data_IF_928650835267
#
_entry.id   IF_928650835267
#
_cell.length_a   1.000
_cell.length_b   1.000
_cell.length_c   1.000
_cell.angle_alpha   90.00
_cell.angle_beta   90.00
_cell.angle_gamma   90.00
#
_symmetry.space_group_name_H-M   'P 1'
#
loop_
_entity.id
_entity.type
_entity.pdbx_description
1 polymer ?
#
# COMPACT_ATOMS: atom_id res chain seq x y z
N UNK A 1 41.61 1.90 -5.08
CA UNK A 1 40.05 1.15 -5.17
C UNK A 1 40.22 -0.09 -4.19
N UNK A 2 39.00 -0.46 -3.20
CA UNK A 2 39.05 -1.04 -2.40
C UNK A 2 38.62 -3.11 -3.18
N UNK A 3 38.87 -3.79 -2.58
CA UNK A 3 39.28 -5.32 -3.30
C UNK A 3 37.45 -5.77 -2.91
N UNK A 4 36.70 -4.76 -2.45
CA UNK A 4 35.26 -5.25 -2.26
C UNK A 4 34.21 -5.20 -3.16
N UNK A 5 34.15 -3.74 -3.96
CA UNK A 5 33.42 -3.04 -4.36
C UNK A 5 32.59 -4.08 -4.84
N UNK A 6 30.89 -4.30 -4.99
CA UNK A 6 30.81 -5.30 -6.71
C UNK A 6 30.46 -4.71 -7.22
N UNK A 7 30.24 -5.01 -8.78
CA UNK A 7 30.27 -4.41 -9.95
C UNK A 7 29.02 -3.27 -9.84
N UNK A 8 27.92 -3.72 -9.14
CA UNK A 8 26.35 -3.12 -8.90
C UNK A 8 26.98 -1.85 -8.12
N UNK A 9 27.54 -1.76 -7.55
CA UNK A 9 27.74 -0.57 -6.73
C UNK A 9 28.93 0.83 -7.37
N UNK A 10 29.30 -0.35 -8.50
CA UNK A 10 31.10 0.72 -9.27
C UNK A 10 30.00 1.63 -10.12
N UNK A 11 28.58 0.45 -10.79
CA UNK A 11 27.72 1.36 -11.72
C UNK A 11 27.21 2.30 -11.41
N UNK A 12 26.41 2.09 -9.87
CA UNK A 12 25.93 3.01 -9.07
C UNK A 12 26.68 4.22 -9.25
N UNK A 13 27.59 4.25 -8.59
CA UNK A 13 28.63 5.40 -8.70
C UNK A 13 28.70 6.13 -9.84
N UNK A 14 28.91 5.25 -11.21
CA UNK A 14 29.45 5.88 -12.47
C UNK A 14 28.28 7.21 -12.75
N UNK A 15 26.84 6.13 -12.50
CA UNK A 15 25.92 6.89 -12.95
C UNK A 15 25.42 8.32 -11.93
N UNK A 16 26.09 8.17 -10.79
CA UNK A 16 25.79 9.48 -9.57
C UNK A 16 26.63 10.57 -10.28
N UNK A 17 27.89 10.26 -11.03
CA UNK A 17 29.03 10.86 -10.93
C UNK A 17 28.80 11.91 -12.67
N UNK A 18 27.94 11.31 -13.51
CA UNK A 18 27.65 10.87 -14.84
C UNK A 18 27.59 12.59 -14.97
N UNK A 19 27.83 13.37 -16.22
CA UNK A 19 27.18 14.50 -16.68
C UNK A 19 25.29 14.86 -17.04
N UNK A 20 24.79 13.35 -17.75
CA UNK A 20 23.86 13.14 -17.84
C UNK A 20 23.01 12.69 -16.97
N UNK A 21 23.26 12.22 -15.95
CA UNK A 21 22.23 11.89 -15.28
C UNK A 21 22.40 12.14 -13.26
N UNK A 22 23.56 12.39 -13.26
CA UNK A 22 23.78 13.49 -11.99
C UNK A 22 22.76 14.60 -11.44
N UNK A 23 22.52 15.64 -12.37
CA UNK A 23 21.25 15.96 -11.49
C UNK A 23 20.46 15.35 -11.76
N UNK A 24 19.35 13.93 -12.46
CA UNK A 24 18.62 13.33 -11.65
C UNK A 24 18.86 12.86 -10.60
N UNK A 25 20.18 12.41 -10.72
CA UNK A 25 20.14 11.97 -9.04
C UNK A 25 20.38 12.64 -7.64
N UNK A 26 20.64 13.57 -8.11
CA UNK A 26 20.26 14.99 -7.02
C UNK A 26 18.93 15.10 -6.82
N UNK A 27 18.08 15.42 -8.06
CA UNK A 27 16.76 15.37 -8.02
C UNK A 27 15.60 14.38 -7.48
N UNK A 28 16.31 12.76 -7.26
CA UNK A 28 16.07 11.73 -6.52
C UNK A 28 16.23 11.86 -4.82
N UNK A 29 17.55 12.16 -5.02
CA UNK A 29 17.59 12.15 -3.09
C UNK A 29 17.23 13.19 -2.53
N UNK A 30 17.11 13.99 -3.02
CA UNK A 30 15.72 15.19 -2.57
C UNK A 30 14.67 15.10 -2.42
N UNK A 31 14.06 13.60 -3.15
CA UNK A 31 12.70 13.47 -3.11
C UNK A 31 12.67 12.05 -2.09
N UNK A 32 13.47 11.02 -2.51
CA UNK A 32 12.96 9.91 -1.46
C UNK A 32 14.03 9.64 -0.47
N UNK A 33 15.31 10.26 -0.29
CA UNK A 33 16.60 10.25 0.43
C UNK A 33 17.34 9.71 -0.23
N UNK A 34 18.86 9.81 0.52
CA UNK A 34 20.08 9.27 -0.22
C UNK A 34 19.79 8.01 -0.65
N UNK A 35 19.84 7.17 0.42
CA UNK A 35 19.22 5.52 0.61
C UNK A 35 18.68 4.90 -0.29
N UNK A 36 17.36 5.73 -0.46
CA UNK A 36 16.56 5.22 -1.17
C UNK A 36 16.50 5.61 -2.88
N UNK A 37 17.31 6.84 -2.81
CA UNK A 37 18.08 6.80 -4.36
C UNK A 37 19.21 5.91 -4.59
N UNK A 38 19.69 5.50 -4.09
CA UNK A 38 21.01 4.69 -4.44
C UNK A 38 20.24 3.05 -4.44
N UNK A 39 18.75 2.69 -3.42
CA UNK A 39 18.74 1.59 -3.62
C UNK A 39 17.89 1.29 -4.72
N UNK A 40 17.48 2.76 -5.20
CA UNK A 40 16.50 2.40 -6.63
C UNK A 40 17.61 2.10 -7.90
N UNK A 41 18.44 2.76 -7.84
CA UNK A 41 19.70 2.35 -9.26
C UNK A 41 19.92 1.41 -8.73
N UNK A 42 20.37 0.29 -7.88
CA UNK A 42 20.26 -1.13 -7.62
C UNK A 42 19.59 -2.02 -8.30
N UNK A 43 18.25 -1.59 -8.18
CA UNK A 43 17.29 -2.34 -8.48
C UNK A 43 16.82 -2.07 -10.03
N UNK A 44 16.98 -0.64 -10.47
CA UNK A 44 17.19 -0.74 -12.15
C UNK A 44 18.60 -1.55 -12.74
N UNK A 45 19.62 -1.80 -12.09
CA UNK A 45 21.16 -2.64 -12.50
C UNK A 45 20.60 -3.96 -11.81
N UNK A 46 19.74 -4.52 -11.48
CA UNK A 46 19.19 -5.93 -11.13
C UNK A 46 18.18 -6.04 -12.12
N UNK A 47 17.29 -4.86 -12.27
CA UNK A 47 16.13 -5.56 -13.37
C UNK A 47 16.88 -5.63 -14.78
N UNK A 48 17.72 -4.65 -15.13
CA UNK A 48 18.17 -4.44 -16.54
C UNK A 48 19.55 -6.01 -17.04
N UNK A 49 20.13 -6.19 -15.80
CA UNK A 49 21.01 -7.26 -15.95
C UNK A 49 20.30 -8.65 -16.15
N UNK A 50 19.30 -9.30 -15.63
CA UNK A 50 18.36 -10.00 -15.97
C UNK A 50 18.04 -10.44 -17.33
N UNK A 51 17.72 -9.82 -18.42
CA UNK A 51 17.67 -9.42 -19.84
C UNK A 51 18.82 -9.19 -20.65
N UNK A 52 19.79 -8.18 -20.13
CA UNK A 52 20.88 -7.55 -20.76
C UNK A 52 21.84 -7.19 -19.99
N UNK A 53 23.32 -6.41 -20.94
CA UNK A 53 24.24 -6.38 -20.22
C UNK A 53 24.60 -5.01 -19.38
N UNK A 54 24.66 -4.72 -18.60
CA UNK A 54 24.79 -3.69 -17.81
C UNK A 54 25.33 -2.19 -18.54
N UNK A 55 26.42 -2.61 -19.46
CA UNK A 55 26.98 -1.99 -20.47
C UNK A 55 26.28 -1.35 -21.59
N UNK A 56 25.20 -2.16 -22.09
CA UNK A 56 24.34 -1.39 -22.80
C UNK A 56 23.20 -0.48 -22.57
N UNK A 57 23.09 -0.01 -21.23
CA UNK A 57 21.98 0.89 -20.17
C UNK A 57 23.18 2.37 -20.27
N UNK A 58 22.85 2.95 -21.48
CA UNK A 58 22.97 4.48 -21.64
C UNK A 58 22.69 5.30 -19.94
N UNK A 59 23.47 6.18 -19.59
CA UNK A 59 23.81 7.00 -18.61
C UNK A 59 22.43 7.73 -18.74
N UNK A 60 22.18 7.87 -19.80
CA UNK A 60 20.94 9.07 -20.18
C UNK A 60 19.60 8.35 -19.84
N UNK A 61 19.83 6.78 -20.69
CA UNK A 61 18.36 6.49 -19.93
C UNK A 61 18.71 5.56 -18.56
N UNK A 62 19.27 6.06 -17.92
CA UNK A 62 19.28 5.66 -16.33
C UNK A 62 18.73 7.09 -15.64
N UNK A 63 19.18 8.17 -16.08
CA UNK A 63 18.92 9.60 -16.03
C UNK A 63 16.78 9.72 -16.09
N UNK A 64 16.03 8.75 -17.17
CA UNK A 64 15.06 8.81 -17.60
C UNK A 64 14.01 7.88 -16.19
N UNK A 65 15.21 7.11 -16.10
CA UNK A 65 14.58 6.02 -15.01
C UNK A 65 14.50 6.81 -13.78
N UNK A 66 15.12 7.39 -12.83
CA UNK A 66 15.22 8.70 -12.16
C UNK A 66 14.28 9.47 -12.51
N UNK A 67 14.33 10.23 -13.41
CA UNK A 67 12.88 11.07 -13.70
C UNK A 67 11.55 10.54 -13.04
N UNK A 68 11.62 8.96 -14.22
CA UNK A 68 10.09 8.45 -14.19
C UNK A 68 10.14 8.23 -12.36
N UNK A 69 10.85 7.90 -11.75
CA UNK A 69 10.31 7.28 -10.50
C UNK A 69 9.93 8.13 -9.75
N UNK A 70 10.82 10.12 -9.90
CA UNK A 70 10.68 10.82 -9.10
C UNK A 70 8.99 10.95 -9.48
N UNK A 71 8.86 11.78 -10.16
CA UNK A 71 7.54 12.10 -11.13
C UNK A 71 6.47 10.86 -10.51
N UNK A 72 6.56 9.49 -10.86
CA UNK A 72 5.35 8.87 -10.16
C UNK A 72 5.51 8.70 -8.48
N UNK A 73 6.52 8.58 -7.88
CA UNK A 73 6.44 8.91 -6.64
C UNK A 73 5.65 10.52 -5.93
N UNK A 74 6.10 11.21 -6.89
CA UNK A 74 5.52 12.67 -6.35
C UNK A 74 4.07 12.62 -6.57
N UNK A 75 3.80 12.37 -8.24
CA UNK A 75 2.18 12.21 -8.22
C UNK A 75 1.40 11.52 -7.19
N UNK A 76 1.87 10.10 -6.70
CA UNK A 76 1.26 9.51 -6.18
C UNK A 76 0.88 9.74 -4.54
N UNK A 77 2.18 10.26 -3.88
CA UNK A 77 2.62 11.42 -2.76
C UNK A 77 0.95 12.46 -2.70
N UNK A 78 1.33 13.06 -3.80
CA UNK A 78 -0.33 14.36 -4.08
C UNK A 78 -1.10 13.66 -3.62
N UNK A 79 -1.53 12.91 -4.19
CA UNK A 79 -3.00 12.18 -4.10
C UNK A 79 -3.35 11.93 -2.81
N UNK A 80 -2.13 11.21 -2.09
CA UNK A 80 -2.52 10.85 -0.76
C UNK A 80 -2.54 11.55 0.41
N UNK A 81 -1.77 13.37 0.04
CA UNK A 81 -2.10 14.38 0.69
C UNK A 81 -3.52 14.82 0.69
N UNK A 82 -3.83 14.96 -0.57
CA UNK A 82 -5.21 15.16 -1.37
C UNK A 82 -6.85 14.17 -0.37
N UNK A 83 -6.53 13.10 0.04
CA UNK A 83 -7.20 12.07 0.63
C UNK A 83 -7.42 12.53 2.53
N UNK A 84 -5.84 12.90 2.96
CA UNK A 84 -6.08 13.66 4.43
C UNK A 84 -6.79 14.42 4.99
N UNK A 85 -7.07 15.97 4.19
CA UNK A 85 -8.35 16.15 4.54
C UNK A 85 -9.85 15.72 4.47
N UNK A 86 -10.24 14.91 3.56
CA UNK A 86 -10.82 14.26 3.41
C UNK A 86 -11.70 13.00 4.36
N UNK A 87 -10.35 12.76 4.38
CA UNK A 87 -10.56 11.36 5.93
C UNK A 87 -10.96 12.34 7.15
N UNK A 88 -9.78 13.24 7.15
CA UNK A 88 -9.80 14.04 8.69
C UNK A 88 -11.82 14.72 9.10
N UNK A 89 -12.22 15.12 8.13
CA UNK A 89 -13.43 16.08 7.88
C UNK A 89 -14.59 15.09 7.83
N UNK A 90 -14.53 13.28 7.88
CA UNK A 90 -15.32 12.68 7.34
C UNK A 90 -15.84 12.80 5.75
N UNK A 91 -15.17 13.40 4.87
CA UNK A 91 -16.22 12.95 3.40
C UNK A 91 -15.69 11.77 3.18
N UNK A 92 -14.57 10.97 3.21
CA UNK A 92 -14.43 9.35 2.72
C UNK A 92 -15.41 8.79 3.38
N UNK A 93 -15.81 8.65 4.41
CA UNK A 93 -17.16 7.71 5.22
C UNK A 93 -17.88 8.47 4.64
N UNK A 94 -19.16 9.86 4.45
CA UNK A 94 -19.91 9.98 3.57
C UNK A 94 -19.83 9.15 1.95
N UNK A 95 -18.62 9.33 1.65
CA UNK A 95 -18.53 8.83 -0.05
C UNK A 95 -18.94 7.29 0.26
N UNK A 96 -18.61 6.59 1.23
CA UNK A 96 -18.23 5.08 1.74
C UNK A 96 -20.44 4.64 1.38
N UNK A 97 -21.41 5.32 2.52
CA UNK A 97 -21.83 5.15 2.74
C UNK A 97 -23.33 5.63 1.25
N UNK A 98 -22.18 6.46 1.10
CA UNK A 98 -23.18 6.73 -0.43
C UNK A 98 -23.23 5.77 -1.62
N UNK A 99 -22.21 5.09 -1.37
CA UNK A 99 -21.37 3.89 -2.53
C UNK A 99 -21.45 2.58 -1.70
N UNK A 100 -22.56 2.13 -0.89
CA UNK A 100 -22.28 0.86 -0.51
C UNK A 100 -22.90 -0.52 -1.64
N UNK A 101 -21.99 -1.69 -1.56
CA UNK A 101 -21.88 -2.47 -2.57
C UNK A 101 -23.29 -3.66 -1.97
N UNK A 102 -24.79 -3.89 -2.04
CA UNK A 102 -25.12 -4.69 -1.81
C UNK A 102 -24.62 -6.33 -1.07
N UNK A 103 -25.24 -6.30 0.27
CA UNK A 103 -24.25 -7.24 1.12
C UNK A 103 -24.51 -8.76 0.15
N UNK A 104 -25.69 -9.07 -0.36
CA UNK A 104 -25.67 -10.45 -1.39
C UNK A 104 -24.72 -10.21 -2.86
N UNK A 105 -24.04 -9.34 -3.18
CA UNK A 105 -23.02 -9.33 -4.15
C UNK A 105 -21.66 -9.94 -3.99
N UNK A 106 -20.87 -9.38 -2.31
CA UNK A 106 -19.94 -10.00 -1.82
C UNK A 106 -20.29 -11.13 -0.91
N UNK A 107 -21.40 -11.48 0.20
CA UNK A 107 -21.53 -12.37 0.95
C UNK A 107 -21.85 -13.29 0.76
N UNK A 108 -21.47 -13.91 -0.34
CA UNK A 108 -21.91 -15.54 -0.99
C UNK A 108 -21.20 -16.85 -0.63
N UNK A 109 -20.75 -16.90 0.37
CA UNK A 109 -20.12 -18.29 1.31
C UNK A 109 -20.34 -17.71 2.66
N UNK A 110 -21.77 -17.85 3.05
CA UNK A 110 -21.92 -17.77 4.87
C UNK A 110 -21.11 -18.58 5.71
N UNK A 111 -20.39 -18.87 6.80
CA UNK A 111 -20.27 -19.36 7.51
C UNK A 111 -22.14 -19.68 8.24
N UNK A 112 -22.19 -20.96 8.41
CA UNK A 112 -23.56 -21.46 9.26
C UNK A 112 -24.07 -20.67 9.92
N UNK A 113 -25.66 -20.26 10.02
CA UNK A 113 -26.30 -19.15 10.20
C UNK A 113 -25.90 -19.00 11.89
N UNK A 114 -26.25 -18.27 12.08
CA UNK A 114 -26.27 -17.15 13.83
C UNK A 114 -24.81 -16.24 14.44
N UNK A 115 -23.80 -15.72 13.25
CA UNK A 115 -23.21 -14.78 13.45
C UNK A 115 -23.87 -13.93 13.31
N UNK A 116 -22.89 -12.57 14.56
CA UNK A 116 -23.47 -11.41 14.93
C UNK A 116 -22.18 -10.14 15.04
N UNK A 117 -22.47 -8.92 15.72
CA UNK A 117 -21.04 -8.29 15.34
C UNK A 117 -20.40 -8.70 14.93
N UNK A 118 -18.65 -8.84 15.77
CA UNK A 118 -17.56 -8.46 15.24
C UNK A 118 -17.14 -9.98 14.33
N UNK A 119 -17.91 -11.15 14.45
CA UNK A 119 -17.77 -12.31 13.61
C UNK A 119 -18.41 -12.25 12.29
N UNK A 120 -19.71 -11.75 12.49
CA UNK A 120 -20.67 -11.38 11.17
C UNK A 120 -19.49 -10.68 10.11
N UNK A 121 -19.53 -9.33 10.82
CA UNK A 121 -18.22 -8.46 9.94
C UNK A 121 -16.51 -9.14 9.65
N UNK A 122 -16.40 -9.83 10.62
CA UNK A 122 -15.26 -10.53 9.85
C UNK A 122 -15.78 -11.68 8.47
N UNK A 123 -16.82 -12.09 8.81
CA UNK A 123 -17.18 -13.53 7.84
C UNK A 123 -17.39 -12.84 6.61
N UNK A 124 -18.10 -11.74 6.30
CA UNK A 124 -18.17 -11.07 5.34
C UNK A 124 -16.96 -10.10 5.04
N UNK A 125 -15.98 -9.40 5.26
CA UNK A 125 -14.92 -9.04 4.66
C UNK A 125 -13.97 -9.79 3.93
N UNK A 126 -14.02 -11.51 4.64
CA UNK A 126 -13.35 -12.49 4.07
C UNK A 126 -14.35 -12.67 2.63
N UNK A 127 -15.43 -12.72 2.69
CA UNK A 127 -15.95 -13.29 1.43
C UNK A 127 -15.81 -12.27 0.57
N UNK A 128 -15.41 -11.09 1.00
CA UNK A 128 -15.37 -9.55 -0.24
C UNK A 128 -13.85 -9.61 -0.62
N UNK A 129 -12.86 -9.71 1.05
CA UNK A 129 -11.41 -9.61 -0.22
C UNK A 129 -11.17 -10.96 -0.99
N UNK A 130 -11.72 -12.12 -0.51
CA UNK A 130 -11.85 -13.36 -0.84
C UNK A 130 -12.19 -13.05 -2.77
N UNK A 131 -13.86 -12.76 -2.59
CA UNK A 131 -14.38 -12.72 -3.91
C UNK A 131 -14.57 -13.69 -4.15
N UNK A 132 -14.49 -14.53 -5.95
CA UNK A 132 -14.65 -16.24 -6.13
C UNK A 132 -14.13 -16.96 -5.77
N UNK A 133 -12.66 -16.29 -4.96
CA UNK A 133 -11.88 -17.58 -4.53
C UNK A 133 -12.01 -17.97 -2.91
N UNK A 134 -12.68 -18.80 -3.36
CA UNK A 134 -13.49 -19.67 -1.79
C UNK A 134 -12.54 -20.54 -0.95
N UNK A 135 -11.53 -21.08 -1.60
CA UNK A 135 -10.40 -21.76 -0.57
C UNK A 135 -10.07 -20.77 0.02
N UNK A 136 -10.06 -19.54 -0.17
CA UNK A 136 -8.93 -18.30 0.32
C UNK A 136 -9.86 -18.24 1.21
N UNK A 137 -11.07 -18.07 1.87
CA UNK A 137 -11.75 -17.35 3.09
C UNK A 137 -11.66 -18.42 4.12
N UNK A 138 -11.27 -19.27 4.33
CA UNK A 138 -11.37 -19.62 5.47
C UNK A 138 -9.93 -19.01 6.41
N UNK A 139 -8.68 -18.66 5.24
CA UNK A 139 -7.30 -18.45 6.01
C UNK A 139 -7.05 -16.88 6.31
N UNK A 140 -8.20 -16.19 5.31
CA UNK A 140 -8.58 -14.82 5.36
C UNK A 140 -9.00 -14.67 6.74
N UNK A 141 -10.45 -15.23 6.85
CA UNK A 141 -11.39 -15.22 8.52
C UNK A 141 -10.41 -15.37 9.29
N UNK A 142 -9.36 -16.86 9.41
CA UNK A 142 -8.89 -16.56 10.70
C UNK A 142 -7.36 -15.54 11.00
N UNK A 143 -7.02 -14.62 9.45
CA UNK A 143 -5.93 -13.62 9.63
C UNK A 143 -6.99 -12.77 10.08
N UNK A 144 -8.07 -12.28 9.66
CA UNK A 144 -8.90 -11.23 10.25
C UNK A 144 -8.86 -11.31 11.38
N UNK A 145 -9.48 -12.66 11.76
CA UNK A 145 -9.86 -13.17 13.72
C UNK A 145 -8.33 -12.53 14.71
N UNK A 146 -7.21 -12.38 14.39
CA UNK A 146 -6.26 -12.82 14.89
C UNK A 146 -6.02 -11.14 14.62
N UNK A 147 -6.12 -9.94 14.20
CA UNK A 147 -6.05 -8.74 13.89
C UNK A 147 -6.54 -7.92 14.44
N UNK A 148 -8.19 -7.97 14.55
CA UNK A 148 -9.30 -7.65 15.08
C UNK A 148 -9.38 -8.35 16.54
N UNK A 149 -9.43 -7.71 17.30
CA UNK A 149 -9.32 -7.78 18.99
C UNK A 149 -10.90 -8.41 19.24
N UNK A 150 -10.87 -9.24 20.14
CA UNK A 150 -12.33 -9.78 20.31
C UNK A 150 -13.38 -8.91 21.25
N UNK A 151 -12.72 -8.21 22.09
CA UNK A 151 -13.30 -7.38 23.03
C UNK A 151 -13.46 -5.60 22.19
N UNK A 152 -14.61 -5.00 22.01
CA UNK A 152 -14.77 -4.04 21.51
C UNK A 152 -14.19 -3.04 21.76
N UNK A 153 -13.49 -1.67 21.07
CA UNK A 153 -13.27 -0.84 21.84
C UNK A 153 -11.36 -0.62 22.39
N UNK A 154 -10.78 -2.05 21.53
CA UNK A 154 -9.89 -2.24 22.16
C UNK A 154 -8.59 -2.12 20.84
N UNK A 155 -7.33 -1.64 21.04
CA UNK A 155 -6.97 -2.00 20.00
C UNK A 155 -5.81 -2.81 19.33
N UNK A 156 -5.71 -3.64 19.75
CA UNK A 156 -5.55 -5.26 19.60
C UNK A 156 -3.84 -4.94 19.74
N UNK A 157 -2.86 -6.39 19.11
CA UNK A 157 -1.59 -5.58 19.30
C UNK A 157 -1.12 -5.21 17.96
N UNK A 158 -1.57 -4.62 17.08
CA UNK A 158 -1.05 -3.43 16.24
C UNK A 158 -0.69 -2.10 16.66
N UNK A 159 -2.03 -1.81 17.74
CA UNK A 159 -2.68 -0.45 18.32
C UNK A 159 -3.64 -0.02 17.47
N UNK A 160 -4.14 1.06 17.08
CA UNK A 160 -5.27 1.34 17.24
C UNK A 160 -5.50 1.76 15.42
N UNK A 161 -5.32 1.35 14.96
CA UNK A 161 -5.24 0.92 13.28
C UNK A 161 -4.15 -0.42 12.92
N UNK A 162 -2.88 -0.11 11.98
CA UNK A 162 -2.05 -1.02 11.63
C UNK A 162 -0.72 -1.00 12.22
N UNK A 163 -0.49 0.41 13.31
CA UNK A 163 1.05 0.13 13.51
C UNK A 163 1.40 1.75 13.41
N UNK A 164 2.57 1.91 13.97
CA UNK A 164 3.11 3.33 13.16
C UNK A 164 4.26 3.00 12.22
N UNK A 165 4.35 1.61 11.94
CA UNK A 165 5.47 1.12 10.47
C UNK A 165 4.75 0.06 9.90
N UNK A 166 4.77 -0.01 8.25
CA UNK A 166 4.67 -0.84 7.55
C UNK A 166 5.01 -2.18 8.07
N UNK A 167 5.42 -2.38 8.93
CA UNK A 167 6.43 -3.46 9.25
C UNK A 167 5.11 -4.75 9.68
N UNK A 168 4.25 -4.48 10.23
CA UNK A 168 2.73 -5.24 10.89
C UNK A 168 2.22 -5.65 9.36
N UNK A 169 1.25 -4.66 8.77
CA UNK A 169 1.52 -4.81 7.32
C UNK A 169 2.18 -5.81 6.72
N UNK A 170 3.16 -5.27 6.48
CA UNK A 170 4.24 -6.61 5.92
C UNK A 170 4.33 -7.91 6.34
N UNK A 171 3.76 -7.89 7.53
CA UNK A 171 4.08 -9.48 8.12
C UNK A 171 2.88 -9.97 7.22
N UNK A 172 1.53 -9.78 7.69
CA UNK A 172 0.31 -9.80 6.79
C UNK A 172 0.63 -10.15 5.42
N UNK A 173 0.88 -9.02 4.67
CA UNK A 173 1.19 -9.49 3.25
C UNK A 173 1.67 -10.90 2.62
N UNK A 174 3.06 -11.54 3.53
CA UNK A 174 3.30 -12.35 3.39
C UNK A 174 2.83 -13.76 3.52
N UNK A 175 1.71 -13.55 4.12
CA UNK A 175 1.23 -14.32 4.21
C UNK A 175 -0.18 -14.75 3.40
N UNK A 176 -0.47 -13.21 2.77
CA UNK A 176 -1.27 -13.23 1.66
C UNK A 176 -0.70 -13.02 0.56
N UNK A 177 0.60 -13.24 0.07
CA UNK A 177 1.49 -13.46 -0.79
C UNK A 177 2.20 -13.94 -0.51
N UNK A 178 2.50 -15.28 -0.81
CA UNK A 178 3.96 -15.88 -0.35
C UNK A 178 4.72 -15.72 -1.21
N UNK A 179 3.99 -16.27 -2.40
CA UNK A 179 5.45 -16.15 -3.28
C UNK A 179 5.43 -14.77 -4.70
N UNK A 180 5.26 -13.24 -3.78
CA UNK A 180 5.39 -12.50 -4.12
C UNK A 180 6.77 -12.49 -4.65
N UNK A 181 7.46 -11.67 -6.05
CA UNK A 181 8.63 -10.90 -6.43
C UNK A 181 9.14 -10.14 -5.24
N UNK A 182 10.52 -10.32 -5.19
CA UNK A 182 11.36 -9.38 -4.00
C UNK A 182 11.42 -7.78 -4.43
N UNK A 183 11.18 -7.64 -5.94
CA UNK A 183 10.88 -6.16 -6.12
C UNK A 183 10.41 -6.27 -7.51
N UNK A 184 10.28 -4.54 -7.74
CA UNK A 184 9.25 -4.57 -9.36
C UNK A 184 9.81 -3.24 -9.50
N UNK A 185 10.20 -2.77 -10.79
CA UNK A 185 9.98 -1.45 -11.34
C UNK A 185 9.61 -1.54 -12.57
N UNK A 186 9.33 -0.49 -13.16
CA UNK A 186 8.72 0.23 -14.49
C UNK A 186 9.93 0.45 -15.53
N UNK A 187 9.89 -0.24 -16.31
CA UNK A 187 10.46 0.07 -17.67
C UNK A 187 10.33 0.86 -18.47
N UNK A 188 10.80 1.49 -19.25
CA UNK A 188 10.31 2.80 -20.17
C UNK A 188 9.11 2.70 -20.82
N UNK A 189 8.14 3.47 -20.62
CA UNK A 189 6.57 3.13 -20.79
C UNK A 189 5.60 2.13 -20.47
N UNK A 190 6.19 2.03 -19.28
CA UNK A 190 5.27 0.95 -18.24
C UNK A 190 4.45 1.72 -17.86
N UNK A 191 3.93 0.81 -16.34
CA UNK A 191 2.58 1.63 -16.14
C UNK A 191 3.20 2.54 -14.79
N UNK A 192 2.50 3.79 -14.64
CA UNK A 192 2.58 5.16 -14.12
C UNK A 192 2.56 4.87 -12.25
N UNK A 193 3.54 3.85 -11.94
CA UNK A 193 3.68 3.16 -10.39
C UNK A 193 5.15 3.30 -10.32
N UNK A 194 5.07 4.18 -8.85
CA UNK A 194 6.78 3.98 -8.51
C UNK A 194 7.28 2.75 -8.43
N UNK A 195 8.09 2.32 -8.53
CA UNK A 195 9.26 0.99 -7.87
C UNK A 195 8.99 0.51 -6.30
N UNK A 196 9.70 -0.91 -6.10
CA UNK A 196 8.64 -0.82 -5.07
C UNK A 196 9.89 -0.10 -3.47
N UNK A 197 10.71 0.83 -4.08
CA UNK A 197 11.62 1.56 -3.25
C UNK A 197 10.75 2.50 -2.89
N UNK A 198 10.37 3.65 -4.05
CA UNK A 198 9.30 4.74 -3.78
C UNK A 198 8.43 4.27 -2.96
N UNK A 199 7.69 3.12 -3.59
CA UNK A 199 6.42 2.90 -2.96
C UNK A 199 6.14 2.11 -1.33
N UNK A 200 7.62 1.61 -1.40
CA UNK A 200 7.78 1.32 0.07
C UNK A 200 7.49 2.69 1.15
N UNK A 201 8.46 3.35 0.27
CA UNK A 201 8.48 4.86 1.46
C UNK A 201 7.09 6.09 1.69
N UNK A 202 6.20 5.13 0.37
CA UNK A 202 4.76 6.02 0.47
C UNK A 202 3.90 5.30 1.16
N UNK A 203 3.98 3.94 1.92
CA UNK A 203 3.69 3.46 2.40
C UNK A 203 3.95 3.56 3.96
N UNK A 204 4.97 3.62 4.22
CA UNK A 204 5.78 3.92 5.57
C UNK A 204 4.73 5.66 5.91
N UNK A 205 4.79 6.39 4.84
CA UNK A 205 4.44 7.62 4.67
C UNK A 205 2.97 8.07 4.73
N UNK A 206 1.85 6.87 4.39
CA UNK A 206 0.68 6.40 5.17
C UNK A 206 0.79 6.13 6.19
N UNK A 207 1.55 5.74 7.11
CA UNK A 207 1.10 5.35 8.21
C UNK A 207 1.70 5.99 9.14
N UNK A 208 2.52 6.88 8.91
CA UNK A 208 3.11 8.05 9.72
C UNK A 208 1.96 8.93 9.65
N UNK A 209 1.54 9.51 8.68
CA UNK A 209 0.09 10.54 8.83
C UNK A 209 -1.48 10.21 9.52
N UNK A 210 -1.17 8.43 9.67
CA UNK A 210 -2.41 7.95 10.57
C UNK A 210 -1.88 7.72 12.32
N UNK A 211 -0.70 7.61 12.46
CA UNK A 211 0.14 6.98 13.73
C UNK A 211 0.86 8.14 14.26
N UNK A 212 1.06 9.61 13.47
CA UNK A 212 1.98 10.12 14.69
C UNK A 212 1.58 11.91 14.71
N UNK A 213 -0.09 12.48 15.10
CA UNK A 213 0.07 13.21 15.41
C UNK A 213 -0.39 12.79 17.26
N UNK A 214 0.52 13.25 18.03
CA UNK A 214 0.37 13.49 19.75
C UNK A 214 -0.75 14.00 20.02
N UNK A 215 -1.46 15.07 19.40
CA UNK A 215 -2.38 15.86 19.25
C UNK A 215 -3.44 15.44 19.08
N UNK A 216 -4.02 14.23 17.86
CA UNK A 216 -5.34 13.69 17.47
C UNK A 216 -5.35 12.32 18.30
N UNK A 217 -6.34 12.64 19.40
CA UNK A 217 -6.85 11.03 20.09
C UNK A 217 -7.16 10.44 18.73
N UNK A 218 -7.24 9.45 18.51
CA UNK A 218 -7.87 8.56 17.57
C UNK A 218 -9.40 8.79 17.89
N UNK A 219 -10.56 8.44 16.74
CA UNK A 219 -11.70 8.59 17.57
C UNK A 219 -12.47 7.72 18.02
N UNK A 220 -12.99 7.98 18.79
CA UNK A 220 -13.57 6.91 19.85
C UNK A 220 -13.90 6.11 19.23
N UNK A 221 -13.97 4.44 19.73
CA UNK A 221 -14.78 3.37 19.24
C UNK A 221 -16.39 3.68 18.61
N UNK A 222 -16.85 3.47 17.67
CA UNK A 222 -18.00 3.49 16.89
C UNK A 222 -17.95 4.86 16.18
N UNK A 223 -17.31 6.04 16.70
CA UNK A 223 -17.32 7.59 15.56
C UNK A 223 -17.33 7.13 14.05
N UNK A 224 -18.16 8.06 13.48
CA UNK A 224 -18.17 7.23 12.15
C UNK A 224 -16.91 8.00 11.32
N UNK A 225 -15.93 8.41 12.07
CA UNK A 225 -14.61 8.94 10.97
C UNK A 225 -13.61 7.60 11.14
N UNK A 226 -13.96 6.46 11.26
CA UNK A 226 -13.32 4.88 11.54
C UNK A 226 -14.15 4.81 9.91
N UNK A 227 -14.39 4.64 9.60
CA UNK A 227 -15.39 4.77 7.90
C UNK A 227 -14.59 5.43 6.99
N UNK A 228 -14.26 6.56 7.41
CA UNK A 228 -13.54 7.65 6.67
C UNK A 228 -11.57 7.08 6.61
N UNK A 229 -11.31 7.12 8.32
CA UNK A 229 -9.87 6.38 8.40
C UNK A 229 -9.89 5.03 7.40
N UNK A 230 -10.48 4.29 7.35
CA UNK A 230 -10.57 2.72 6.47
C UNK A 230 -10.44 3.19 5.07
N UNK A 231 -11.20 4.11 4.81
CA UNK A 231 -10.94 4.13 3.23
C UNK A 231 -10.31 5.07 2.87
N UNK A 232 -9.50 6.02 3.50
CA UNK A 232 -7.64 6.22 3.78
C UNK A 232 -7.46 5.43 3.35
N UNK A 233 -7.15 4.01 3.98
CA UNK A 233 -5.75 3.07 3.77
C UNK A 233 -6.33 2.02 2.71
N UNK A 234 -7.66 2.03 2.41
CA UNK A 234 -8.43 1.46 1.32
C UNK A 234 -7.36 1.69 -0.07
N UNK A 235 -7.81 3.50 -0.46
CA UNK A 235 -6.85 4.01 -1.29
C UNK A 235 -6.10 4.34 -1.65
N UNK A 236 -5.71 4.70 -0.34
CA UNK A 236 -3.91 5.31 -0.04
C UNK A 236 -2.95 4.08 -0.63
N UNK A 237 -3.13 2.75 -0.04
CA UNK A 237 -2.24 1.50 -0.60
C UNK A 237 -2.52 1.23 -1.64
N UNK A 238 -3.68 0.78 -1.81
CA UNK A 238 -3.91 0.25 -3.47
C UNK A 238 -3.06 1.71 -4.34
N UNK A 239 -3.32 2.79 -4.00
CA UNK A 239 -2.99 3.94 -5.03
C UNK A 239 -1.49 3.86 -4.98
N UNK A 240 -0.85 3.64 -4.10
CA UNK A 240 0.70 4.01 -3.67
C UNK A 240 1.34 2.84 -4.19
N UNK A 241 1.46 1.44 -4.60
CA UNK A 241 1.39 -0.12 -4.95
C UNK A 241 2.61 -0.30 -4.29
N UNK A 242 2.77 -0.17 -3.10
CA UNK A 242 3.99 -0.41 -2.27
C UNK A 242 4.36 -2.03 -1.98
N UNK A 243 3.64 -2.60 -2.44
CA UNK A 243 3.60 -4.10 -2.75
C UNK A 243 4.27 -4.54 -4.08
N UNK A 244 5.05 -5.78 -4.66
CA UNK A 244 5.30 -5.95 -5.79
C UNK A 244 3.66 -6.65 -6.61
N UNK A 245 3.28 -7.22 -5.83
CA UNK A 245 1.69 -7.66 -5.99
C UNK A 245 0.95 -7.62 -5.25
N UNK A 246 -0.11 -8.03 -5.44
CA UNK A 246 -1.60 -7.98 -4.00
C UNK A 246 -1.87 -6.91 -3.56
N UNK A 247 -1.23 -5.54 -4.15
CA UNK A 247 -1.52 -3.99 -3.73
C UNK A 247 -3.44 -4.02 -3.45
N UNK A 248 -3.93 -4.77 -4.37
CA UNK A 248 -5.43 -4.46 -3.66
C UNK A 248 -6.12 -5.74 -2.96
N UNK A 249 -5.37 -6.66 -2.45
CA UNK A 249 -5.75 -7.59 -1.40
C UNK A 249 -5.07 -6.91 0.01
N UNK A 250 -4.34 -6.32 -0.45
CA UNK A 250 -3.37 -5.81 1.03
C UNK A 250 -4.57 -4.42 1.46
N UNK A 251 -4.53 -3.69 0.72
CA UNK A 251 -5.64 -2.72 1.27
C UNK A 251 -7.05 -2.74 1.55
N UNK A 252 -7.70 -3.81 1.14
CA UNK A 252 -8.83 -4.50 1.15
C UNK A 252 -8.92 -5.33 2.64
N UNK A 253 -7.74 -5.92 3.05
CA UNK A 253 -7.48 -6.48 4.35
C UNK A 253 -7.11 -5.00 5.45
N UNK A 254 -6.88 -4.68 5.07
CA UNK A 254 -6.05 -3.18 5.55
C UNK A 254 -7.46 -2.46 6.04
N UNK A 255 -8.30 -2.37 5.12
CA UNK A 255 -9.90 -1.70 5.01
C UNK A 255 -10.22 -2.07 6.28
N UNK A 256 -10.43 -3.70 6.01
CA UNK A 256 -11.44 -4.31 7.15
C UNK A 256 -10.83 -4.23 8.50
N UNK A 257 -10.16 -4.76 8.92
CA UNK A 257 -9.38 -4.27 9.77
C UNK A 257 -9.71 -3.18 10.45
N UNK A 258 -9.30 -2.20 9.60
CA UNK A 258 -8.89 -0.56 10.95
C UNK A 258 -10.83 -0.64 10.66
N UNK A 259 -11.95 -0.92 9.67
CA UNK A 259 -13.07 -0.53 10.09
C UNK A 259 -13.59 -1.12 11.24
N UNK A 260 -13.57 -2.50 11.15
CA UNK A 260 -14.22 -3.56 11.96
C UNK A 260 -13.44 -3.30 13.76
N UNK A 261 -12.08 -2.88 13.56
CA UNK A 261 -11.64 -2.29 14.73
C UNK A 261 -12.30 -1.25 15.60
N UNK A 262 -12.91 -0.22 14.70
CA UNK A 262 -13.36 0.84 14.79
C UNK A 262 -14.73 0.11 15.60
N UNK A 263 -15.26 -0.35 15.96
CA UNK A 263 -16.62 -1.10 15.85
C UNK A 263 -17.54 -0.86 15.26
N UNK A 264 -17.56 -0.66 13.28
CA UNK A 264 -18.22 -0.82 12.54
C UNK A 264 -18.66 -2.40 12.26
N UNK A 265 -20.15 -2.39 11.52
CA UNK A 265 -20.38 -3.16 10.74
C UNK A 265 -19.31 -3.27 9.23
N UNK A 266 -19.39 -4.41 9.27
CA UNK A 266 -18.84 -4.36 7.46
C UNK A 266 -19.29 -3.60 6.55
N UNK A 267 -18.81 -2.85 5.96
CA UNK A 267 -19.40 -2.50 4.57
C UNK A 267 -18.64 -2.22 3.15
N UNK A 268 -19.03 -2.50 2.27
CA UNK A 268 -18.13 -2.79 1.08
C UNK A 268 -18.53 -1.68 0.16
N UNK A 269 -17.34 -1.23 -0.42
CA UNK A 269 -17.37 -0.04 -1.23
C UNK A 269 -17.90 -0.74 -2.61
N UNK A 270 -18.87 0.04 -4.10
CA UNK A 270 -18.86 -0.12 -4.81
C UNK A 270 -17.64 -0.67 -5.62
N UNK A 271 -17.61 -1.64 -6.70
CA UNK A 271 -16.43 -1.66 -7.64
C UNK A 271 -16.15 -0.28 -8.48
N UNK A 272 -17.28 0.32 -8.92
CA UNK A 272 -17.05 1.36 -9.75
C UNK A 272 -16.05 2.61 -8.85
N UNK A 273 -16.68 3.07 -7.76
CA UNK A 273 -16.16 3.87 -6.75
C UNK A 273 -14.78 3.34 -6.16
N UNK A 274 -14.26 1.99 -5.77
CA UNK A 274 -13.23 1.46 -5.76
C UNK A 274 -12.15 1.72 -6.54
N UNK A 275 -12.83 1.29 -8.18
CA UNK A 275 -11.85 1.55 -8.99
C UNK A 275 -11.87 3.41 -9.51
N UNK A 276 -12.20 4.13 -9.10
CA UNK A 276 -12.11 6.25 -9.27
C UNK A 276 -11.06 5.97 -8.00
N UNK A 277 -11.55 6.02 -6.94
CA UNK A 277 -10.74 6.09 -6.12
C UNK A 277 -9.01 5.69 -6.33
N UNK A 278 -8.85 4.22 -6.64
CA UNK A 278 -7.07 4.15 -6.58
C UNK A 278 -7.05 4.24 -8.03
N UNK A 279 -7.29 4.99 -8.98
CA UNK A 279 -6.88 5.67 -9.94
C UNK A 279 -5.50 5.02 -10.48
N UNK A 280 -5.80 3.47 -11.00
CA UNK A 280 -5.32 2.66 -11.64
C UNK A 280 -4.74 3.36 -13.34
N UNK A 281 -5.80 3.71 -13.87
CA UNK A 281 -5.78 3.97 -15.02
C UNK A 281 -5.17 5.20 -15.71
N UNK A 282 -4.11 5.40 -15.05
CA UNK A 282 -3.11 6.90 -15.29
C UNK A 282 -2.03 6.89 -16.23
#
# INVERSE_FOLDING_TARGET
MGIFTSKKVTWRRGIQTHADSRAQFDQLERTLGREAAKEFLETVYDKWTQNFKIDQLKESDAALFMKTERENYTARKLYVDSLVPQSANGALGTLLNANLRPTADYYKNPLRGGLAGRELAIDQAANWICGGYTAGIPAMRELLTKNIPATAGHAGPMGMALGRTSQPLRKLYKRIMPNAAPYRINLMGGAKYPSTVGGSLLLDYILDLTSGCADTSWPAFGNAKWESIAMFYLTSIVHVQGFTDGNKRTGHLAYAIVLIKGTHQFKAPTSAKENELFRMNG
#
